data_IF_499638393739
#
_entry.id   IF_499638393739
#
_cell.length_a   1.000
_cell.length_b   1.000
_cell.length_c   1.000
_cell.angle_alpha   90.00
_cell.angle_beta   90.00
_cell.angle_gamma   90.00
#
_symmetry.space_group_name_H-M   'P 1'
#
loop_
_entity.id
_entity.type
_entity.pdbx_description
1 polymer ?
#
# COMPACT_ATOMS: atom_id res chain seq x y z
N UNK A 1 19.11 10.94 -15.12
CA UNK A 1 17.46 10.31 -14.36
C UNK A 1 16.94 11.17 -13.69
N UNK A 2 15.73 11.58 -13.80
CA UNK A 2 15.15 12.19 -12.40
C UNK A 2 15.29 12.20 -10.76
N UNK A 3 16.08 13.07 -10.47
CA UNK A 3 16.38 12.57 -9.30
C UNK A 3 15.37 12.72 -8.59
N UNK A 4 15.29 11.34 -7.21
CA UNK A 4 14.65 11.69 -6.12
C UNK A 4 15.07 12.98 -5.18
N UNK A 5 14.38 13.40 -4.56
CA UNK A 5 14.71 14.52 -3.71
C UNK A 5 15.15 14.23 -2.30
N UNK A 6 16.04 15.16 -1.55
CA UNK A 6 16.58 14.59 -0.56
C UNK A 6 15.96 14.43 0.51
N UNK A 7 14.39 14.83 0.28
CA UNK A 7 13.52 14.41 1.31
C UNK A 7 13.09 13.46 0.72
N UNK A 8 12.67 12.97 -0.70
CA UNK A 8 12.75 11.25 -0.67
C UNK A 8 13.68 10.17 -0.92
N UNK A 9 14.98 10.39 -0.73
CA UNK A 9 15.92 10.31 -0.05
C UNK A 9 15.93 9.88 1.36
N UNK A 10 15.94 10.67 2.30
CA UNK A 10 15.31 10.47 4.01
C UNK A 10 14.30 9.42 4.27
N UNK A 11 13.17 9.48 3.41
CA UNK A 11 12.02 8.73 3.93
C UNK A 11 12.04 7.41 3.14
N UNK A 12 12.80 6.90 2.35
CA UNK A 12 13.21 5.56 1.86
C UNK A 12 14.07 5.23 2.22
N UNK A 13 14.96 6.26 2.97
CA UNK A 13 15.92 5.27 4.08
C UNK A 13 15.70 4.79 5.13
N UNK A 14 14.68 5.66 5.59
CA UNK A 14 13.68 5.44 7.04
C UNK A 14 13.09 3.88 6.83
N UNK A 15 12.37 4.03 6.14
CA UNK A 15 11.42 2.45 5.93
C UNK A 15 12.70 1.56 5.53
N UNK A 16 13.67 1.36 4.79
CA UNK A 16 14.42 0.55 4.60
C UNK A 16 15.04 -0.28 6.05
N UNK A 17 15.49 1.28 7.15
CA UNK A 17 16.08 1.01 8.30
C UNK A 17 15.05 0.31 8.94
N UNK A 18 14.09 0.71 9.11
CA UNK A 18 12.95 0.29 9.43
C UNK A 18 12.45 -1.67 9.23
N UNK A 19 12.44 -1.74 8.04
CA UNK A 19 12.19 -2.91 7.05
C UNK A 19 14.01 -3.97 7.69
N UNK A 20 14.99 -3.34 7.71
CA UNK A 20 16.52 -3.94 8.43
C UNK A 20 16.17 -4.83 9.80
N UNK A 21 15.66 -3.33 10.54
CA UNK A 21 15.09 -3.72 11.79
C UNK A 21 13.78 -4.39 12.39
N UNK A 22 13.42 -5.15 11.35
CA UNK A 22 12.54 -6.22 11.02
C UNK A 22 10.97 -5.06 12.13
N UNK A 23 10.98 -4.14 12.27
CA UNK A 23 9.83 -3.60 12.44
C UNK A 23 8.68 -2.82 11.45
N UNK A 24 9.49 -2.76 10.63
CA UNK A 24 8.19 -2.40 9.02
C UNK A 24 6.86 -3.14 9.28
N UNK A 25 6.02 -2.25 9.57
CA UNK A 25 4.33 -3.00 9.20
C UNK A 25 4.10 -2.15 7.85
N UNK A 26 2.86 -3.56 7.69
CA UNK A 26 2.14 -2.73 6.54
C UNK A 26 0.71 -2.31 7.32
N UNK A 27 -0.05 -1.54 6.15
CA UNK A 27 -1.01 -1.22 6.36
C UNK A 27 -1.84 -1.94 7.20
N UNK A 28 -2.13 -3.30 7.39
CA UNK A 28 -2.97 -3.99 7.84
C UNK A 28 -2.33 -4.70 8.95
N UNK A 29 -1.15 -4.01 9.51
CA UNK A 29 -0.27 -4.43 10.58
C UNK A 29 0.71 -5.59 10.71
N UNK A 30 0.53 -6.01 10.29
CA UNK A 30 1.54 -7.33 9.76
C UNK A 30 2.86 -7.11 9.11
N UNK A 31 4.24 -7.73 9.43
CA UNK A 31 5.28 -7.12 9.43
C UNK A 31 5.43 -7.31 7.99
N UNK A 32 6.40 -6.44 7.00
CA UNK A 32 6.75 -6.92 5.75
C UNK A 32 7.77 -7.46 5.88
N UNK A 33 7.90 -8.55 5.00
CA UNK A 33 8.48 -9.98 4.94
C UNK A 33 9.26 -9.82 3.67
N UNK A 34 9.37 -9.34 3.00
CA UNK A 34 9.87 -8.90 1.64
C UNK A 34 10.71 -7.61 1.14
N UNK A 35 11.70 -7.79 0.73
CA UNK A 35 12.61 -6.38 0.25
C UNK A 35 11.37 -5.65 -0.57
N UNK A 36 10.74 -6.32 -1.91
CA UNK A 36 10.30 -5.77 -2.93
C UNK A 36 8.79 -4.86 -2.53
N UNK A 37 8.37 -5.66 -0.85
CA UNK A 37 7.11 -5.10 -0.68
C UNK A 37 7.68 -3.59 0.68
N UNK A 38 8.79 -3.54 1.04
CA UNK A 38 9.48 -2.55 1.60
C UNK A 38 9.60 -1.42 0.75
N UNK A 39 10.70 -1.81 -0.74
CA UNK A 39 10.55 -0.91 -1.81
C UNK A 39 9.38 0.06 -2.15
N UNK A 40 7.91 -0.67 -2.44
CA UNK A 40 6.86 -0.16 -2.80
C UNK A 40 5.89 0.43 -1.61
N UNK A 41 6.52 0.34 -0.42
CA UNK A 41 5.75 1.52 0.70
C UNK A 41 6.97 2.39 0.74
N UNK A 42 8.30 2.51 0.47
CA UNK A 42 9.26 3.49 0.71
C UNK A 42 9.07 4.59 -0.51
N UNK A 43 8.61 4.12 -1.74
CA UNK A 43 8.50 4.43 -2.78
C UNK A 43 6.96 5.63 -2.70
N UNK A 44 5.79 4.79 -2.04
CA UNK A 44 4.49 5.19 -1.98
C UNK A 44 4.75 6.32 -0.79
N UNK A 45 5.76 6.31 0.34
CA UNK A 45 5.76 6.94 1.03
C UNK A 45 6.49 8.55 0.60
N UNK A 46 7.59 8.36 -0.13
CA UNK A 46 8.37 9.36 -0.71
C UNK A 46 7.71 10.25 -2.18
N UNK A 47 6.34 9.92 -2.24
CA UNK A 47 5.48 9.80 -3.30
C UNK A 47 5.88 10.15 -4.91
N UNK A 48 7.21 9.04 -4.77
CA UNK A 48 7.72 8.32 -5.83
C UNK A 48 7.20 7.42 -6.99
N UNK A 49 5.72 7.02 -6.49
CA UNK A 49 5.29 6.26 -6.94
C UNK A 49 4.57 6.28 -8.19
N UNK A 50 4.22 7.85 -7.90
CA UNK A 50 4.00 8.27 -9.30
C UNK A 50 4.18 8.53 -10.71
N UNK A 51 3.99 7.52 -11.44
CA UNK A 51 4.37 7.94 -13.47
C UNK A 51 3.73 9.40 -13.68
N UNK A 52 4.23 10.40 -14.89
CA UNK A 52 3.81 11.64 -15.12
C UNK A 52 2.25 11.01 -15.62
N UNK A 53 1.14 11.07 -14.56
CA UNK A 53 -0.49 11.52 -15.04
C UNK A 53 -0.86 10.37 -16.08
N UNK A 54 -2.33 10.34 -16.38
CA UNK A 54 -3.20 9.64 -16.59
C UNK A 54 -4.07 8.23 -16.40
N UNK A 55 -3.89 7.89 -15.19
CA UNK A 55 -5.11 6.82 -14.56
C UNK A 55 -5.97 7.38 -13.47
N UNK A 56 -7.21 7.75 -13.26
CA UNK A 56 -7.80 8.11 -12.39
C UNK A 56 -7.62 6.72 -11.20
N UNK A 57 -7.61 6.95 -9.60
CA UNK A 57 -7.51 5.74 -8.76
C UNK A 57 -8.13 5.58 -9.00
N UNK A 58 -9.23 4.50 -10.10
CA UNK A 58 -10.24 3.70 -9.82
C UNK A 58 -10.52 3.39 -8.39
N UNK A 59 -11.29 3.55 -7.78
CA UNK A 59 -11.97 3.07 -6.44
C UNK A 59 -12.65 2.07 -6.30
N UNK A 60 -11.70 0.81 -6.90
CA UNK A 60 -11.73 -0.91 -6.77
C UNK A 60 -11.93 -0.40 -4.99
N UNK A 61 -12.53 -0.57 -4.61
CA UNK A 61 -12.98 -2.37 -3.72
C UNK A 61 -14.60 -1.50 -2.85
N UNK A 62 -15.35 -0.50 -2.91
CA UNK A 62 -16.52 -0.36 -1.98
C UNK A 62 -17.30 -0.62 -2.45
N UNK A 63 -17.76 -1.18 -4.21
CA UNK A 63 -18.82 -2.04 -4.43
C UNK A 63 -18.78 -3.32 -4.07
N UNK A 64 -17.41 -3.77 -3.77
CA UNK A 64 -17.28 -5.22 -4.22
C UNK A 64 -17.67 -5.62 -2.94
N UNK A 65 -17.59 -5.25 -1.82
CA UNK A 65 -18.03 -5.37 -0.53
C UNK A 65 -19.24 -5.75 -0.02
N UNK A 66 -20.25 -4.54 -0.77
CA UNK A 66 -21.43 -4.83 -0.08
C UNK A 66 -22.43 -5.94 -1.07
N UNK A 67 -21.84 -6.59 -2.35
CA UNK A 67 -22.67 -7.49 -2.82
C UNK A 67 -22.26 -9.03 -1.99
N UNK A 68 -20.93 -9.19 -1.33
CA UNK A 68 -20.55 -10.10 -0.06
C UNK A 68 -21.73 -10.39 1.07
N UNK A 69 -22.30 -9.41 1.53
CA UNK A 69 -23.11 -9.70 2.65
C UNK A 69 -24.61 -9.43 2.61
N UNK A 70 -24.87 -9.51 1.52
CA UNK A 70 -26.04 -9.43 0.98
C UNK A 70 -26.45 -10.68 0.30
N UNK A 71 -25.55 -11.40 0.28
CA UNK A 71 -25.88 -12.85 0.21
C UNK A 71 -26.09 -13.90 1.08
N UNK A 72 -25.55 -13.43 2.27
CA UNK A 72 -25.61 -14.79 3.44
C UNK A 72 -26.59 -13.99 3.63
N UNK A 73 -27.50 -13.24 4.11
CA UNK A 73 -28.36 -13.17 4.93
C UNK A 73 -29.77 -13.47 4.17
N UNK A 74 -29.89 -13.80 2.96
CA UNK A 74 -30.91 -14.19 2.42
C UNK A 74 -30.90 -15.68 2.33
N UNK A 75 -29.94 -16.32 2.95
CA UNK A 75 -29.87 -18.13 2.92
C UNK A 75 -31.17 -18.77 4.32
N UNK A 76 -30.64 -17.24 5.31
CA UNK A 76 -31.10 -17.67 6.75
C UNK A 76 -32.30 -17.80 7.12
N UNK A 77 -33.31 -17.57 6.30
CA UNK A 77 -34.95 -17.53 6.21
C UNK A 77 -35.59 -18.22 6.05
N UNK A 78 -34.90 -19.59 6.88
CA UNK A 78 -36.49 -20.78 6.53
C UNK A 78 -37.37 -20.90 8.06
#
# INVERSE_FOLDING_TARGET
MPQTTPAQQRKVSKVMHEFKEGDLKSSSGQKVKSPKQAIAIALSEAGADKPPSKRPKTKRSVAAKKAINTRERKVTKH
#
